data_IF_894911271810
#
_entry.id   IF_894911271810
#
_cell.length_a   1.000
_cell.length_b   1.000
_cell.length_c   1.000
_cell.angle_alpha   90.00
_cell.angle_beta   90.00
_cell.angle_gamma   90.00
#
_symmetry.space_group_name_H-M   'P 1'
#
loop_
_entity.id
_entity.type
_entity.pdbx_description
1 polymer ?
#
# COMPACT_ATOMS: atom_id res chain seq x y z
N UNK A 1 28.03 -22.16 11.98
CA UNK A 1 27.86 -20.70 12.61
C UNK A 1 26.97 -20.00 11.74
N UNK A 2 25.33 -20.04 12.01
CA UNK A 2 24.44 -19.00 11.40
C UNK A 2 24.72 -17.57 11.96
N UNK A 3 25.11 -16.33 10.98
CA UNK A 3 24.81 -15.30 11.48
C UNK A 3 23.51 -14.64 11.04
N UNK A 4 22.74 -14.10 12.08
CA UNK A 4 21.77 -13.44 11.54
C UNK A 4 22.17 -11.95 11.57
N UNK A 5 21.91 -11.45 9.98
CA UNK A 5 21.73 -10.23 9.60
C UNK A 5 20.87 -9.18 9.53
N UNK A 6 20.54 -7.88 9.97
CA UNK A 6 19.11 -7.15 9.53
C UNK A 6 19.62 -6.54 8.20
N UNK A 7 18.64 -6.42 7.73
CA UNK A 7 17.97 -6.13 6.12
C UNK A 7 19.11 -4.65 6.21
N UNK A 8 18.72 -3.90 7.07
CA UNK A 8 19.26 -2.13 6.98
C UNK A 8 20.92 -2.35 7.59
N UNK A 9 21.63 -3.45 7.37
CA UNK A 9 22.96 -3.61 8.03
C UNK A 9 23.92 -3.09 7.05
N UNK A 10 24.12 -1.74 7.44
CA UNK A 10 25.31 -0.89 6.47
C UNK A 10 26.48 -1.60 5.86
N UNK A 11 27.04 -2.26 7.25
CA UNK A 11 28.38 -2.65 7.44
C UNK A 11 28.61 -3.75 6.09
N UNK A 12 27.43 -4.54 5.73
CA UNK A 12 27.12 -5.43 4.89
C UNK A 12 27.84 -4.74 3.21
N UNK A 13 27.53 -3.71 2.85
CA UNK A 13 28.00 -3.23 1.50
C UNK A 13 29.44 -2.31 1.99
N UNK A 14 29.68 -2.24 3.19
CA UNK A 14 31.66 -2.19 3.19
C UNK A 14 32.56 -2.82 4.14
N UNK A 15 32.00 -3.92 3.44
CA UNK A 15 32.90 -5.12 3.20
C UNK A 15 32.36 -6.62 3.37
N UNK A 16 31.08 -6.54 4.30
CA UNK A 16 30.31 -7.98 4.74
C UNK A 16 30.14 -8.42 3.59
N UNK A 17 29.99 -7.94 2.52
CA UNK A 17 29.42 -9.08 0.83
C UNK A 17 30.70 -9.42 0.65
N UNK A 18 32.30 -8.85 0.59
CA UNK A 18 33.00 -9.29 0.45
C UNK A 18 33.51 -10.17 0.85
N UNK A 19 33.54 -10.95 2.82
CA UNK A 19 33.18 -11.48 3.35
C UNK A 19 32.64 -12.44 2.89
N UNK A 20 31.30 -12.20 2.31
CA UNK A 20 30.75 -13.38 2.42
C UNK A 20 31.14 -14.17 0.96
N UNK A 21 31.72 -13.40 -0.38
CA UNK A 21 32.06 -13.74 -1.61
C UNK A 21 33.27 -14.71 -1.12
N UNK A 22 34.13 -13.94 -0.39
CA UNK A 22 35.43 -14.91 0.24
C UNK A 22 35.08 -16.34 0.77
N UNK A 23 34.24 -16.22 1.70
CA UNK A 23 33.63 -17.68 2.53
C UNK A 23 32.42 -18.22 1.29
N UNK A 24 32.09 -18.31 0.70
CA UNK A 24 31.43 -18.72 -0.93
C UNK A 24 32.83 -19.25 -1.75
N UNK A 25 33.36 -18.47 -1.89
CA UNK A 25 34.59 -19.20 -2.70
C UNK A 25 35.68 -20.54 -2.10
N UNK A 26 35.91 -20.25 -0.64
CA UNK A 26 36.31 -21.20 0.02
C UNK A 26 35.61 -22.82 -0.39
N UNK A 27 34.29 -22.50 0.08
CA UNK A 27 33.51 -23.51 -0.08
C UNK A 27 34.16 -23.87 -1.38
N UNK A 28 33.28 -23.75 -2.26
CA UNK A 28 33.60 -24.09 -3.86
C UNK A 28 34.92 -24.54 -4.02
N UNK A 29 36.00 -23.82 -3.17
CA UNK A 29 37.28 -24.62 -3.56
C UNK A 29 37.46 -25.52 -2.83
N UNK A 30 36.75 -25.87 -1.91
CA UNK A 30 36.74 -27.18 -1.15
C UNK A 30 35.90 -28.45 -1.60
N UNK A 31 35.01 -28.11 -2.47
CA UNK A 31 33.83 -28.36 -2.97
C UNK A 31 34.47 -29.26 -4.02
N UNK A 32 35.33 -28.54 -5.05
CA UNK A 32 35.91 -29.59 -6.08
C UNK A 32 37.34 -30.34 -5.99
N UNK A 33 37.85 -30.18 -5.12
CA UNK A 33 39.06 -31.33 -4.35
C UNK A 33 38.52 -32.69 -4.85
N UNK A 34 39.82 -33.08 -5.60
CA UNK A 34 39.37 -35.01 -5.41
C UNK A 34 39.38 -35.47 -4.73
N UNK A 35 39.87 -35.67 -3.56
CA UNK A 35 39.77 -36.12 -2.44
C UNK A 35 38.06 -35.68 -1.81
N UNK A 36 37.75 -36.87 -1.23
CA UNK A 36 36.09 -36.79 -0.49
C UNK A 36 36.63 -36.16 0.94
N UNK A 37 36.02 -34.81 1.37
CA UNK A 37 35.94 -34.31 2.30
C UNK A 37 34.17 -33.91 2.67
N UNK A 38 34.22 -33.70 3.90
CA UNK A 38 33.12 -33.11 4.80
C UNK A 38 32.19 -32.57 3.91
N UNK A 39 32.62 -31.43 3.45
CA UNK A 39 32.08 -30.27 2.28
C UNK A 39 31.47 -30.98 1.46
N UNK A 40 32.03 -31.35 0.48
CA UNK A 40 32.05 -32.59 -0.55
C UNK A 40 30.81 -33.23 -0.61
N UNK A 41 30.70 -33.95 0.49
CA UNK A 41 30.18 -35.15 1.13
C UNK A 41 28.42 -34.68 1.39
N UNK A 42 28.57 -33.47 1.84
CA UNK A 42 27.34 -32.95 2.32
C UNK A 42 26.27 -32.21 1.42
N UNK A 43 27.51 -31.52 -0.05
CA UNK A 43 26.64 -30.76 -0.90
C UNK A 43 26.34 -31.87 -2.36
N UNK A 44 26.96 -32.85 -1.82
CA UNK A 44 26.75 -34.14 -3.15
C UNK A 44 25.52 -34.62 -3.31
N UNK A 45 24.46 -35.23 -2.52
CA UNK A 45 23.32 -34.87 -2.42
C UNK A 45 22.39 -35.09 -3.69
N UNK A 46 21.51 -36.15 -4.03
CA UNK A 46 20.93 -36.24 -5.35
C UNK A 46 20.31 -35.07 -5.84
N UNK A 47 19.16 -34.42 -5.06
CA UNK A 47 18.40 -33.86 -4.77
C UNK A 47 18.77 -32.25 -4.97
N UNK A 48 20.14 -32.06 -4.10
CA UNK A 48 20.47 -30.45 -3.66
C UNK A 48 21.40 -30.46 -5.10
N UNK A 49 22.15 -31.59 -5.43
CA UNK A 49 22.79 -31.45 -7.03
C UNK A 49 21.47 -30.71 -8.50
N UNK A 50 20.34 -31.76 -8.15
CA UNK A 50 19.38 -31.24 -9.04
C UNK A 50 18.65 -30.36 -9.42
N UNK A 51 18.32 -29.52 -8.02
CA UNK A 51 18.39 -28.17 -7.79
C UNK A 51 19.51 -27.05 -8.50
N UNK A 52 20.29 -27.94 -7.86
CA UNK A 52 21.96 -26.79 -8.26
C UNK A 52 21.36 -26.59 -10.06
N UNK A 53 21.08 -27.06 -10.67
CA UNK A 53 21.11 -27.82 -12.19
C UNK A 53 20.20 -26.62 -12.85
N UNK A 54 18.78 -26.74 -12.04
CA UNK A 54 17.57 -25.41 -12.60
C UNK A 54 18.01 -24.41 -11.53
N UNK A 55 18.46 -24.18 -10.62
CA UNK A 55 19.03 -23.13 -10.42
C UNK A 55 18.99 -21.74 -10.56
N UNK A 56 19.34 -21.64 -12.15
CA UNK A 56 19.61 -20.71 -13.25
C UNK A 56 17.74 -20.35 -13.52
N UNK A 57 17.15 -20.96 -13.65
CA UNK A 57 15.16 -21.04 -14.10
C UNK A 57 15.05 -21.26 -12.81
N UNK A 58 15.05 -21.36 -12.09
CA UNK A 58 14.15 -20.83 -10.32
C UNK A 58 14.46 -19.29 -9.94
N UNK A 59 15.86 -18.76 -10.16
CA UNK A 59 15.97 -17.33 -10.07
C UNK A 59 15.26 -16.37 -11.29
N UNK A 60 15.60 -17.11 -12.39
CA UNK A 60 14.45 -16.41 -13.54
C UNK A 60 13.03 -16.31 -12.93
N UNK A 61 12.06 -17.96 -13.25
CA UNK A 61 10.98 -17.32 -13.42
C UNK A 61 10.58 -17.58 -11.96
N UNK A 62 11.15 -17.43 -10.82
CA UNK A 62 10.06 -17.21 -9.24
C UNK A 62 9.63 -15.99 -8.94
N UNK A 63 10.36 -14.31 -9.94
CA UNK A 63 9.93 -13.03 -10.12
C UNK A 63 8.92 -12.96 -10.64
N UNK A 64 8.20 -14.10 -12.17
CA UNK A 64 7.56 -13.26 -12.75
C UNK A 64 6.04 -14.01 -12.05
N UNK A 65 6.34 -15.43 -11.49
CA UNK A 65 5.50 -16.42 -10.76
C UNK A 65 4.59 -15.74 -9.22
N UNK A 66 5.79 -14.97 -8.56
CA UNK A 66 5.33 -14.35 -7.61
C UNK A 66 4.20 -12.86 -7.68
N UNK A 67 4.73 -12.52 -8.83
CA UNK A 67 3.92 -11.04 -9.38
C UNK A 67 3.00 -11.63 -9.71
N UNK A 68 2.34 -12.72 -10.30
CA UNK A 68 1.60 -12.94 -11.13
C UNK A 68 0.50 -14.37 -10.44
N UNK A 69 1.04 -14.82 -9.57
CA UNK A 69 0.14 -15.50 -8.35
C UNK A 69 0.01 -14.67 -7.50
N UNK A 70 -0.84 -13.57 -7.43
CA UNK A 70 -1.39 -13.01 -6.09
C UNK A 70 -2.50 -13.72 -5.43
N UNK A 71 -2.35 -13.50 -4.15
CA UNK A 71 -3.43 -14.17 -3.00
C UNK A 71 -5.01 -13.76 -3.77
N UNK A 72 -5.15 -12.33 -4.18
CA UNK A 72 -6.42 -11.45 -4.90
C UNK A 72 -7.08 -12.53 -6.43
N UNK A 73 -5.69 -13.01 -6.82
CA UNK A 73 -6.21 -13.91 -8.07
C UNK A 73 -6.48 -15.18 -8.01
N UNK A 74 -5.78 -15.72 -7.33
CA UNK A 74 -5.70 -17.51 -6.85
C UNK A 74 -6.82 -17.22 -5.57
N UNK A 75 -7.10 -16.72 -4.91
CA UNK A 75 -8.49 -16.86 -3.42
C UNK A 75 -7.47 -17.61 -2.41
N UNK A 76 -6.56 -17.89 -2.71
CA UNK A 76 -5.18 -18.21 -0.91
C UNK A 76 -4.17 -17.31 -0.98
N UNK A 77 -4.42 -17.67 0.07
CA UNK A 77 -3.06 -17.00 0.95
C UNK A 77 -2.28 -17.41 1.68
N UNK A 78 -1.42 -17.34 2.26
CA UNK A 78 0.17 -17.88 3.71
C UNK A 78 0.64 -18.99 3.13
N UNK A 79 0.66 -20.20 3.75
CA UNK A 79 1.39 -21.15 3.55
C UNK A 79 1.19 -22.11 1.80
N UNK A 80 -0.45 -21.71 1.52
CA UNK A 80 -1.11 -22.44 0.39
C UNK A 80 -0.55 -21.93 -1.04
N UNK A 81 -0.37 -20.27 -0.62
CA UNK A 81 -0.42 -19.38 -1.54
C UNK A 81 1.46 -20.24 -1.99
N UNK A 82 2.26 -19.91 -0.65
CA UNK A 82 3.13 -19.84 -0.82
C UNK A 82 3.88 -21.57 -1.57
N UNK A 83 3.43 -22.61 -1.03
CA UNK A 83 3.30 -24.10 -1.56
C UNK A 83 3.30 -23.95 -3.39
N UNK A 84 1.58 -23.66 -4.01
CA UNK A 84 1.52 -22.79 -5.35
C UNK A 84 2.60 -22.18 -6.09
N UNK A 85 3.30 -21.37 -5.38
CA UNK A 85 4.08 -20.67 -6.45
C UNK A 85 5.39 -21.29 -6.48
N UNK A 86 5.73 -22.07 -5.23
CA UNK A 86 7.13 -22.94 -5.78
C UNK A 86 6.82 -24.00 -6.25
N UNK A 87 5.88 -24.90 -6.43
CA UNK A 87 5.61 -26.05 -7.25
C UNK A 87 5.39 -25.30 -8.54
N UNK A 88 5.09 -24.06 -9.23
CA UNK A 88 4.93 -23.62 -10.13
C UNK A 88 6.07 -23.21 -10.55
N UNK A 89 6.78 -22.31 -9.78
CA UNK A 89 8.21 -21.95 -9.98
C UNK A 89 9.08 -23.74 -10.38
N UNK A 90 8.78 -24.12 -9.97
CA UNK A 90 9.50 -25.19 -9.96
C UNK A 90 9.48 -26.44 -11.31
N UNK A 91 8.06 -26.40 -11.49
CA UNK A 91 7.62 -27.09 -12.66
C UNK A 91 8.15 -25.99 -14.15
N UNK A 92 7.87 -24.62 -13.69
CA UNK A 92 8.82 -23.92 -15.14
C UNK A 92 9.75 -24.24 -14.89
N UNK A 93 11.13 -23.93 -14.07
CA UNK A 93 12.44 -23.79 -14.36
C UNK A 93 12.87 -25.39 -14.43
N UNK A 94 12.08 -26.78 -14.07
CA UNK A 94 12.23 -27.78 -14.78
C UNK A 94 11.93 -27.55 -16.06
N UNK A 95 10.64 -27.32 -16.42
CA UNK A 95 10.25 -27.87 -18.28
C UNK A 95 11.99 -26.45 -18.68
N UNK A 96 11.73 -25.28 -18.72
CA UNK A 96 12.44 -24.51 -18.74
C UNK A 96 14.36 -25.13 -19.21
N UNK A 97 14.43 -25.69 -18.31
CA UNK A 97 16.17 -26.69 -18.18
C UNK A 97 16.02 -27.17 -19.31
N UNK A 98 14.79 -28.29 -19.17
CA UNK A 98 15.39 -29.45 -20.03
C UNK A 98 15.16 -29.07 -21.82
N UNK A 99 13.73 -28.39 -21.88
CA UNK A 99 12.99 -28.03 -23.27
C UNK A 99 13.90 -26.93 -23.83
N UNK A 100 15.00 -25.72 -22.83
CA UNK A 100 14.97 -24.92 -23.58
C UNK A 100 16.88 -24.87 -23.41
N UNK A 101 17.54 -24.90 -22.22
CA UNK A 101 18.56 -24.63 -21.50
C UNK A 101 19.15 -25.80 -22.50
N UNK A 102 19.10 -26.88 -22.10
CA UNK A 102 19.87 -28.17 -21.87
C UNK A 102 20.01 -28.54 -23.62
N UNK A 103 19.23 -28.20 -24.14
CA UNK A 103 19.54 -28.19 -26.01
C UNK A 103 20.55 -26.80 -26.04
N UNK A 104 20.27 -25.75 -25.38
CA UNK A 104 21.36 -24.23 -25.87
C UNK A 104 22.78 -24.99 -25.42
N UNK A 105 22.83 -25.45 -24.38
CA UNK A 105 23.75 -26.00 -23.94
C UNK A 105 25.08 -26.72 -24.66
N UNK A 106 24.16 -27.75 -24.84
CA UNK A 106 24.69 -28.89 -25.53
C UNK A 106 25.02 -28.77 -26.62
N UNK A 107 24.63 -27.68 -27.60
CA UNK A 107 24.72 -26.90 -29.05
C UNK A 107 23.80 -27.97 -30.15
N UNK A 108 22.82 -28.97 -29.48
CA UNK A 108 22.07 -29.90 -30.58
C UNK A 108 21.32 -28.71 -31.87
N UNK A 109 21.29 -27.34 -31.43
CA UNK A 109 20.92 -26.70 -32.42
C UNK A 109 21.75 -26.50 -33.81
N UNK A 110 23.36 -26.38 -33.09
CA UNK A 110 24.30 -26.24 -34.40
C UNK A 110 24.02 -27.17 -35.96
N UNK A 111 23.42 -28.17 -35.88
CA UNK A 111 23.22 -29.00 -37.09
C UNK A 111 21.88 -28.22 -37.98
N UNK A 112 21.72 -27.61 -38.79
CA UNK A 112 20.39 -27.78 -39.49
C UNK A 112 19.66 -26.26 -39.46
N UNK A 113 18.29 -26.02 -39.92
CA UNK A 113 17.79 -25.14 -40.23
C UNK A 113 16.89 -24.59 -38.96
N UNK A 114 17.05 -25.27 -38.27
CA UNK A 114 16.80 -25.00 -36.84
C UNK A 114 17.47 -23.90 -36.12
N UNK A 115 18.77 -23.41 -36.64
CA UNK A 115 19.17 -22.29 -36.16
C UNK A 115 18.77 -21.15 -36.03
N UNK A 116 18.08 -20.91 -37.81
CA UNK A 116 17.31 -19.80 -37.86
C UNK A 116 16.02 -19.67 -36.80
N UNK A 117 15.00 -21.43 -36.98
CA UNK A 117 14.04 -21.00 -35.89
C UNK A 117 13.62 -20.48 -34.81
N UNK A 118 14.83 -20.51 -34.63
CA UNK A 118 15.47 -20.51 -32.74
C UNK A 118 15.68 -18.87 -32.41
N UNK A 119 16.81 -18.77 -33.19
CA UNK A 119 16.91 -17.24 -33.08
C UNK A 119 15.91 -16.26 -33.59
N UNK A 120 14.85 -16.87 -33.96
CA UNK A 120 13.48 -15.54 -34.46
C UNK A 120 12.34 -16.43 -33.40
N UNK A 121 12.74 -17.28 -32.66
CA UNK A 121 12.20 -17.86 -31.19
C UNK A 121 11.93 -17.19 -30.56
N UNK A 122 13.22 -16.85 -30.18
CA UNK A 122 14.00 -16.26 -29.32
C UNK A 122 13.41 -14.55 -29.20
N UNK A 123 13.85 -13.86 -30.33
CA UNK A 123 13.45 -12.86 -30.51
C UNK A 123 12.02 -12.45 -30.52
N UNK A 124 11.05 -13.45 -30.96
CA UNK A 124 9.71 -13.51 -30.75
C UNK A 124 9.20 -13.59 -29.28
N UNK A 125 10.30 -14.51 -29.10
CA UNK A 125 9.67 -14.43 -27.01
C UNK A 125 10.58 -13.49 -26.41
N UNK A 126 11.41 -12.46 -26.65
CA UNK A 126 11.35 -11.22 -25.98
C UNK A 126 10.65 -9.88 -26.24
N UNK A 127 10.04 -10.31 -27.67
CA UNK A 127 9.27 -9.31 -27.80
C UNK A 127 7.76 -9.48 -27.38
N UNK A 128 7.23 -10.82 -27.45
CA UNK A 128 6.35 -11.57 -26.55
C UNK A 128 6.36 -11.19 -25.19
N UNK A 129 7.69 -11.37 -24.56
CA UNK A 129 7.86 -10.44 -23.08
C UNK A 129 7.36 -9.28 -22.87
N UNK A 130 7.74 -8.56 -23.47
CA UNK A 130 8.05 -7.57 -23.93
C UNK A 130 6.16 -6.66 -24.05
N UNK A 131 5.47 -7.98 -24.82
CA UNK A 131 4.04 -7.49 -24.99
C UNK A 131 3.39 -8.14 -23.47
N UNK A 132 3.59 -8.67 -23.01
CA UNK A 132 2.65 -9.55 -21.97
C UNK A 132 2.92 -8.98 -20.86
N UNK A 133 4.34 -8.00 -20.62
CA UNK A 133 4.51 -7.26 -19.46
C UNK A 133 4.41 -5.34 -19.68
N UNK A 134 4.17 -5.47 -21.14
CA UNK A 134 3.60 -3.55 -20.85
C UNK A 134 2.33 -3.43 -20.99
N UNK A 135 1.12 -4.74 -20.65
CA UNK A 135 -0.01 -4.26 -20.01
C UNK A 135 -0.43 -4.64 -18.50
N UNK A 136 0.96 -5.27 -17.64
CA UNK A 136 1.12 -5.32 -16.66
C UNK A 136 1.20 -4.03 -15.76
N UNK A 137 2.15 -3.48 -16.28
CA UNK A 137 2.49 -1.79 -16.10
C UNK A 137 1.31 -0.85 -16.38
N UNK A 138 0.40 -0.81 -17.32
CA UNK A 138 -0.47 -0.43 -17.27
C UNK A 138 -1.55 -0.78 -16.38
N UNK A 139 -2.04 -0.12 -15.47
CA UNK A 139 -3.56 -0.61 -15.17
C UNK A 139 -4.87 -0.61 -16.28
N UNK A 140 -5.36 -1.24 -16.60
CA UNK A 140 -6.75 -1.18 -17.20
C UNK A 140 -7.18 -0.49 -17.31
N UNK A 141 -7.05 0.96 -17.18
CA UNK A 141 -7.99 2.32 -17.47
C UNK A 141 -9.46 2.35 -18.11
N UNK A 142 -10.29 1.23 -17.97
CA UNK A 142 -11.66 1.21 -18.35
C UNK A 142 -11.49 2.63 -18.28
N UNK A 143 -11.68 3.23 -19.68
CA UNK A 143 -12.61 4.62 -19.90
C UNK A 143 -13.83 4.99 -18.82
N UNK A 144 -13.01 5.58 -17.66
CA UNK A 144 -14.61 5.97 -16.85
C UNK A 144 -15.35 7.18 -17.14
N UNK A 145 -16.76 6.23 -17.69
CA UNK A 145 -17.68 7.72 -17.61
C UNK A 145 -17.44 8.48 -17.03
N UNK A 146 -17.42 9.99 -17.12
CA UNK A 146 -17.84 11.08 -17.05
C UNK A 146 -19.12 10.96 -15.92
N UNK A 147 -18.93 10.77 -14.69
CA UNK A 147 -19.97 10.73 -12.99
C UNK A 147 -20.30 12.50 -13.10
N UNK A 148 -21.60 12.54 -14.00
CA UNK A 148 -22.52 13.72 -14.00
C UNK A 148 -23.04 13.77 -12.30
N UNK A 149 -22.19 15.04 -11.77
CA UNK A 149 -22.54 15.15 -10.36
C UNK A 149 -24.17 16.22 -10.44
N UNK A 150 -24.84 14.74 -10.01
CA UNK A 150 -26.22 15.55 -9.92
C UNK A 150 -26.33 16.05 -8.14
N UNK A 151 -26.37 17.05 -8.36
CA UNK A 151 -26.59 18.24 -7.19
C UNK A 151 -28.10 17.99 -6.95
N UNK A 152 -28.76 17.17 -6.06
CA UNK A 152 -29.89 17.33 -5.60
C UNK A 152 -30.60 17.85 -4.34
N UNK A 153 -29.77 18.73 -3.91
CA UNK A 153 -30.01 19.90 -2.71
C UNK A 153 -30.17 21.02 -3.34
N UNK A 154 -30.90 21.71 -2.39
CA UNK A 154 -31.45 23.21 -2.81
C UNK A 154 -30.44 24.15 -1.92
N UNK A 155 -29.68 24.42 -1.16
CA UNK A 155 -28.78 24.78 -0.66
C UNK A 155 -27.12 25.08 -1.24
N UNK A 156 -26.69 26.36 -1.34
CA UNK A 156 -25.62 26.84 -2.02
C UNK A 156 -25.03 25.85 -1.56
N UNK A 157 -23.77 25.51 -2.03
CA UNK A 157 -22.61 24.38 -1.29
C UNK A 157 -21.66 25.56 -0.84
N UNK A 158 -21.00 25.43 0.30
CA UNK A 158 -19.99 25.86 0.90
C UNK A 158 -18.48 26.62 0.02
N UNK A 159 -18.82 27.87 0.15
CA UNK A 159 -17.83 29.02 -0.65
C UNK A 159 -16.13 28.58 -0.74
N UNK A 160 -15.88 28.01 0.94
CA UNK A 160 -14.86 27.58 0.28
C UNK A 160 -14.30 26.13 1.66
N UNK A 161 -14.13 25.42 1.17
CA UNK A 161 -13.42 23.86 2.07
C UNK A 161 -12.24 23.73 2.41
N UNK A 162 -11.84 23.63 3.42
CA UNK A 162 -10.61 22.92 3.82
C UNK A 162 -10.57 21.51 4.05
N UNK A 163 -9.38 20.77 2.99
CA UNK A 163 -9.52 18.96 3.45
C UNK A 163 -8.25 18.87 4.48
N UNK A 164 -7.94 18.49 5.36
CA UNK A 164 -6.95 18.34 6.27
C UNK A 164 -6.63 16.53 6.58
N UNK A 165 -6.00 15.73 7.05
CA UNK A 165 -5.27 14.64 7.42
C UNK A 165 -4.22 13.80 6.47
N UNK A 166 -4.38 12.59 6.16
CA UNK A 166 -3.21 11.96 6.12
C UNK A 166 -3.09 11.77 4.22
N UNK A 167 -2.47 10.89 3.74
CA UNK A 167 -2.32 10.54 1.98
C UNK A 167 -3.63 10.24 2.03
N UNK A 168 -4.86 9.89 2.56
CA UNK A 168 -5.68 9.66 2.36
C UNK A 168 -6.42 10.39 1.75
N UNK A 169 -6.11 11.49 2.87
CA UNK A 169 -6.92 12.79 2.93
C UNK A 169 -6.43 13.62 1.56
N UNK A 170 -5.30 13.32 1.38
CA UNK A 170 -4.63 14.18 0.30
C UNK A 170 -5.22 13.23 -0.99
N UNK A 171 -4.88 12.12 -1.12
CA UNK A 171 -5.21 11.89 -2.54
C UNK A 171 -6.74 11.97 -2.96
N UNK A 172 -7.70 11.79 -1.71
CA UNK A 172 -9.36 11.70 -2.48
C UNK A 172 -9.51 13.41 -2.43
N UNK A 173 -8.73 14.26 -2.12
CA UNK A 173 -8.96 15.80 -1.97
C UNK A 173 -8.42 16.19 -3.34
N UNK A 174 -7.66 15.45 -4.00
CA UNK A 174 -7.57 16.02 -5.37
C UNK A 174 -8.52 15.51 -6.14
N UNK A 175 -9.44 14.79 -6.04
CA UNK A 175 -10.52 14.34 -6.83
C UNK A 175 -11.88 15.47 -6.49
N UNK A 176 -12.01 15.82 -4.95
CA UNK A 176 -12.24 16.52 -4.25
C UNK A 176 -12.29 18.50 -4.59
N UNK A 177 -10.83 18.39 -5.27
CA UNK A 177 -10.53 19.62 -6.35
C UNK A 177 -11.77 19.71 -7.53
N UNK A 178 -11.14 18.77 -8.06
CA UNK A 178 -11.85 18.47 -9.28
C UNK A 178 -13.87 18.81 -9.36
N UNK A 179 -14.41 18.15 -8.37
CA UNK A 179 -15.50 18.53 -8.27
C UNK A 179 -16.24 19.87 -7.81
N UNK A 180 -15.00 20.33 -6.69
CA UNK A 180 -15.80 21.74 -6.28
C UNK A 180 -15.14 22.77 -7.46
N UNK A 181 -14.12 22.80 -8.24
CA UNK A 181 -13.96 23.60 -9.72
C UNK A 181 -15.36 23.45 -10.63
N UNK A 182 -15.49 22.69 -10.30
CA UNK A 182 -16.81 22.92 -11.66
C UNK A 182 -18.69 23.32 -10.92
N UNK A 183 -18.07 23.31 -9.07
CA UNK A 183 -19.30 23.79 -8.57
C UNK A 183 -18.90 25.36 -8.48
N UNK A 184 -17.76 26.27 -8.35
CA UNK A 184 -17.30 27.32 -8.11
C UNK A 184 -16.53 27.52 -6.60
N UNK A 185 -16.30 26.13 -6.13
CA UNK A 185 -16.26 26.48 -4.31
C UNK A 185 -14.77 26.47 -4.45
N UNK A 186 -14.37 27.10 -3.66
CA UNK A 186 -13.06 27.32 -3.27
C UNK A 186 -12.30 25.86 -2.27
N UNK A 187 -11.70 25.25 -2.94
CA UNK A 187 -11.46 23.77 -2.38
C UNK A 187 -9.82 23.88 -1.97
N UNK A 188 -9.15 23.60 -0.85
CA UNK A 188 -7.47 23.74 -0.48
C UNK A 188 -7.24 22.33 -0.02
N UNK A 189 -6.98 21.61 -0.66
CA UNK A 189 -6.31 20.09 -0.16
C UNK A 189 -4.77 20.67 0.56
N UNK A 190 -5.12 19.94 1.94
CA UNK A 190 -3.90 19.88 2.74
C UNK A 190 -3.71 18.89 3.69
N UNK A 191 -3.96 17.64 3.02
CA UNK A 191 -3.52 16.17 3.20
C UNK A 191 -2.16 16.22 3.50
N UNK A 192 -1.77 15.01 4.47
CA UNK A 192 -0.06 15.66 4.66
C UNK A 192 0.26 14.01 4.84
N UNK A 193 1.01 13.68 3.44
CA UNK A 193 1.55 12.50 3.15
C UNK A 193 2.45 11.65 4.61
N UNK A 194 2.49 10.40 4.77
CA UNK A 194 2.70 9.56 5.64
C UNK A 194 2.64 10.49 7.04
N UNK A 195 1.63 10.87 7.61
CA UNK A 195 1.59 11.36 8.69
C UNK A 195 0.24 10.77 9.40
N UNK A 196 -0.14 10.64 10.58
CA UNK A 196 -0.93 10.49 11.61
C UNK A 196 -1.32 11.45 12.67
N UNK A 197 -2.14 11.27 13.79
CA UNK A 197 -2.36 12.12 14.51
C UNK A 197 -1.12 12.50 16.03
N UNK A 198 -0.35 11.43 15.86
CA UNK A 198 0.69 11.27 16.79
C UNK A 198 1.91 11.79 16.19
N UNK A 199 2.07 13.20 17.41
CA UNK A 199 3.44 13.47 17.65
C UNK A 199 4.86 13.23 17.87
N UNK A 200 5.16 12.56 17.28
CA UNK A 200 6.30 11.69 16.72
C UNK A 200 6.54 10.50 17.52
N UNK A 201 7.83 9.88 18.02
CA UNK A 201 7.42 8.04 18.35
C UNK A 201 7.89 7.58 17.43
N UNK A 202 6.99 5.99 17.69
CA UNK A 202 7.26 5.26 16.55
C UNK A 202 6.03 4.47 16.10
N UNK A 203 5.52 3.88 15.09
CA UNK A 203 3.64 3.85 14.78
C UNK A 203 4.83 1.85 14.21
N UNK A 204 4.08 1.36 14.69
CA UNK A 204 3.60 -0.57 13.85
C UNK A 204 3.18 -0.02 12.62
N UNK A 205 3.70 -0.63 11.77
CA UNK A 205 3.24 -0.87 9.94
C UNK A 205 3.67 -1.49 9.78
N UNK A 206 2.63 -3.13 9.33
CA UNK A 206 3.08 -4.62 8.99
C UNK A 206 3.83 -5.21 9.73
N UNK A 207 3.65 -4.99 10.85
CA UNK A 207 4.16 -5.60 12.24
C UNK A 207 5.67 -4.97 12.34
N UNK A 208 5.91 -4.00 11.83
CA UNK A 208 7.44 -3.32 12.30
C UNK A 208 7.19 -2.00 13.02
N UNK A 209 8.39 -1.60 13.75
CA UNK A 209 8.45 -0.91 14.19
C UNK A 209 8.71 0.63 13.14
N UNK A 210 8.24 1.38 13.11
CA UNK A 210 9.28 2.75 12.42
C UNK A 210 8.43 3.98 12.69
N UNK A 211 9.91 5.09 13.00
CA UNK A 211 9.76 6.53 12.99
C UNK A 211 8.78 6.84 12.73
N UNK A 212 7.73 7.84 13.26
CA UNK A 212 7.26 9.30 12.46
C UNK A 212 7.95 10.04 12.10
N UNK A 213 7.75 10.15 11.01
CA UNK A 213 8.20 11.13 9.86
C UNK A 213 7.96 12.76 10.35
N UNK A 214 9.37 12.74 10.56
CA UNK A 214 9.71 14.28 11.02
C UNK A 214 8.66 15.61 10.87
N UNK A 215 8.22 15.54 9.64
CA UNK A 215 8.11 16.14 8.68
C UNK A 215 5.75 16.72 9.74
N UNK A 216 5.44 15.27 10.28
CA UNK A 216 4.38 14.93 10.81
C UNK A 216 4.26 15.94 12.33
N UNK A 217 5.05 16.32 12.29
CA UNK A 217 5.20 16.70 14.36
C UNK A 217 4.89 18.42 14.13
N UNK A 218 4.12 19.17 12.98
CA UNK A 218 4.17 20.38 12.89
C UNK A 218 2.14 20.73 12.87
N UNK A 219 2.01 19.94 12.52
CA UNK A 219 0.14 19.91 11.98
C UNK A 219 -0.35 20.72 12.57
N UNK A 220 -0.26 21.04 13.73
CA UNK A 220 -1.29 22.07 14.53
C UNK A 220 -0.66 23.99 14.34
N UNK A 221 0.33 23.60 14.05
CA UNK A 221 0.67 25.21 13.86
C UNK A 221 0.49 25.32 12.10
N UNK A 222 0.26 24.19 11.22
CA UNK A 222 0.30 24.20 10.06
C UNK A 222 -1.36 24.61 9.90
N UNK A 223 -1.96 23.71 10.23
CA UNK A 223 -3.47 24.12 11.15
C UNK A 223 -4.07 25.39 11.44
N UNK A 224 -3.39 26.26 11.95
CA UNK A 224 -3.68 27.40 12.42
C UNK A 224 -3.49 27.89 11.53
N UNK A 225 -2.39 27.89 11.05
CA UNK A 225 -1.78 28.75 9.67
C UNK A 225 -3.28 28.62 8.14
N UNK A 226 -3.39 27.88 8.10
CA UNK A 226 -4.59 27.30 7.28
C UNK A 226 -5.97 28.03 7.28
N UNK A 227 -6.01 28.05 8.72
CA UNK A 227 -7.41 28.41 9.07
C UNK A 227 -7.13 30.05 9.03
N UNK A 228 -6.13 30.77 9.55
CA UNK A 228 -5.69 32.19 9.59
C UNK A 228 -5.91 32.61 8.33
N UNK A 229 -5.31 31.87 7.01
CA UNK A 229 -4.90 32.49 5.92
C UNK A 229 -6.87 31.95 4.57
N UNK A 230 -6.79 30.97 5.15
CA UNK A 230 -8.16 30.41 4.10
C UNK A 230 -8.98 31.27 4.55
N UNK A 231 -9.64 30.83 5.76
CA UNK A 231 -10.58 30.94 6.61
C UNK A 231 -12.02 30.27 5.99
N UNK A 232 -11.94 28.61 5.92
CA UNK A 232 -12.37 28.01 5.72
C UNK A 232 -14.05 27.88 6.64
N UNK A 233 -14.91 27.47 5.53
CA UNK A 233 -16.46 27.59 6.15
C UNK A 233 -16.60 26.25 6.91
N UNK A 234 -16.24 25.41 5.80
CA UNK A 234 -16.14 23.49 6.45
C UNK A 234 -14.59 22.84 5.90
N UNK A 235 -14.20 22.72 7.22
CA UNK A 235 -12.76 21.77 7.23
C UNK A 235 -13.33 19.98 7.19
N UNK A 236 -12.97 19.71 6.09
CA UNK A 236 -13.15 18.14 6.23
C UNK A 236 -11.79 17.31 6.59
N UNK A 237 -11.86 16.38 7.56
CA UNK A 237 -11.22 15.47 8.30
C UNK A 237 -11.13 14.43 8.28
N UNK A 238 -10.15 13.56 7.65
CA UNK A 238 -10.21 12.16 7.17
C UNK A 238 -8.89 12.09 7.65
N UNK A 239 -8.81 10.81 8.59
CA UNK A 239 -7.69 9.96 8.90
C UNK A 239 -8.08 8.68 9.04
N UNK A 240 -7.13 8.02 8.52
CA UNK A 240 -7.25 6.28 7.99
C UNK A 240 -6.06 5.68 8.68
N UNK A 241 -4.87 5.21 7.35
CA UNK A 241 -4.00 4.00 7.81
C UNK A 241 -3.04 4.40 9.11
N UNK A 242 -2.57 5.47 9.17
CA UNK A 242 -1.87 6.21 10.29
C UNK A 242 -2.33 6.06 11.96
N UNK A 243 -4.01 6.40 12.08
CA UNK A 243 -4.65 7.05 13.20
C UNK A 243 -4.88 5.59 13.72
N UNK A 244 -5.15 4.71 13.14
CA UNK A 244 -5.15 3.17 13.52
C UNK A 244 -4.13 1.87 13.49
N UNK A 245 -3.04 2.46 13.77
CA UNK A 245 -1.62 2.15 13.93
C UNK A 245 -1.73 2.05 15.66
N UNK A 246 -0.57 0.85 15.89
CA UNK A 246 -0.26 1.09 17.37
C UNK A 246 0.66 1.77 17.52
N UNK A 247 0.88 2.77 18.77
CA UNK A 247 2.02 3.66 18.59
C UNK A 247 2.44 3.21 19.71
N UNK A 248 4.11 3.60 19.75
CA UNK A 248 5.36 3.67 21.11
C UNK A 248 5.51 5.29 21.22
N UNK A 249 5.43 5.52 22.15
CA UNK A 249 5.28 6.92 22.50
C UNK A 249 6.55 7.23 24.03
N UNK A 250 7.53 7.21 24.01
CA UNK A 250 8.11 7.54 25.07
C UNK A 250 8.33 6.65 26.29
N UNK A 251 8.78 5.95 25.12
CA UNK A 251 9.02 4.12 25.72
C UNK A 251 7.92 3.47 26.23
N UNK A 252 6.62 3.62 25.81
CA UNK A 252 5.42 3.04 26.17
C UNK A 252 4.21 2.73 24.46
N UNK A 253 4.42 1.15 25.09
CA UNK A 253 3.50 0.91 23.86
C UNK A 253 2.00 1.48 23.97
N UNK A 254 1.73 1.61 23.10
CA UNK A 254 -0.15 2.14 22.96
C UNK A 254 -0.99 0.70 22.02
N UNK A 255 -0.76 0.32 22.47
CA UNK A 255 -1.90 -0.69 21.44
C UNK A 255 -3.25 0.03 20.85
N UNK A 256 -3.00 -0.24 19.54
CA UNK A 256 -4.25 0.64 19.00
C UNK A 256 -6.11 -0.26 19.43
N UNK A 257 -6.60 0.27 19.84
CA UNK A 257 -8.28 -0.22 20.68
C UNK A 257 -7.98 -0.18 21.92
N UNK A 258 -7.09 0.08 22.87
CA UNK A 258 -6.94 0.27 23.92
C UNK A 258 -7.72 1.60 24.37
N UNK A 259 -7.96 1.83 25.91
CA UNK A 259 -8.15 3.18 26.31
C UNK A 259 -7.25 3.92 26.29
N UNK A 260 -5.65 3.36 26.62
CA UNK A 260 -4.65 4.42 26.46
C UNK A 260 -4.60 5.14 25.31
N UNK A 261 -4.52 4.52 24.22
CA UNK A 261 -4.58 5.31 22.20
C UNK A 261 -5.50 5.95 22.07
N UNK A 262 -6.81 5.15 22.88
CA UNK A 262 -8.03 5.69 22.39
C UNK A 262 -7.87 7.42 22.98
N UNK A 263 -7.44 7.42 24.13
CA UNK A 263 -7.55 8.80 24.87
C UNK A 263 -6.58 9.53 24.16
N UNK A 264 -5.75 9.05 23.81
CA UNK A 264 -4.27 9.91 23.23
C UNK A 264 -5.17 10.16 22.15
N UNK A 265 -5.15 9.28 21.01
CA UNK A 265 -5.86 9.65 19.70
C UNK A 265 -7.01 10.84 19.90
N UNK A 266 -7.98 10.70 20.65
CA UNK A 266 -9.25 11.73 21.20
C UNK A 266 -8.66 13.20 21.38
N UNK A 267 -7.58 13.05 22.25
CA UNK A 267 -7.04 14.08 22.19
C UNK A 267 -6.41 14.75 21.66
N UNK A 268 -6.24 14.36 20.63
CA UNK A 268 -4.94 14.69 19.57
C UNK A 268 -6.16 15.60 18.65
N UNK A 269 -7.01 14.73 18.24
CA UNK A 269 -8.28 15.19 17.35
C UNK A 269 -9.10 16.28 17.92
N UNK A 270 -8.96 16.31 19.14
CA UNK A 270 -10.11 17.72 19.84
C UNK A 270 -8.85 18.89 19.80
N UNK A 271 -7.90 18.41 19.66
CA UNK A 271 -6.82 20.04 19.65
C UNK A 271 -7.08 20.55 18.02
N UNK A 272 -6.91 19.38 17.23
CA UNK A 272 -7.54 19.92 15.99
C UNK A 272 -8.62 20.77 15.62
N UNK A 273 -9.31 19.60 16.14
CA UNK A 273 -11.33 20.20 15.66
C UNK A 273 -11.16 21.99 16.15
N UNK A 274 -10.17 21.99 17.26
CA UNK A 274 -10.34 23.28 18.50
C UNK A 274 -10.05 24.14 17.19
N UNK A 275 -8.50 24.16 16.81
CA UNK A 275 -7.84 24.88 15.71
C UNK A 275 -8.87 24.98 14.30
N UNK A 276 -9.27 23.84 14.22
CA UNK A 276 -10.04 24.48 12.91
C UNK A 276 -11.27 25.44 12.98
N UNK A 277 -11.92 25.41 13.99
CA UNK A 277 -13.12 25.82 14.48
C UNK A 277 -12.87 27.32 14.71
N UNK A 278 -11.72 27.65 14.94
CA UNK A 278 -11.43 28.91 15.88
C UNK A 278 -11.84 30.18 15.04
N UNK A 279 -12.12 30.11 13.61
CA UNK A 279 -12.44 31.27 13.07
C UNK A 279 -14.27 31.14 12.54
N UNK A 280 -14.72 30.28 13.23
CA UNK A 280 -16.07 30.19 13.56
C UNK A 280 -16.46 29.28 12.04
N UNK A 281 -15.80 28.12 11.39
CA UNK A 281 -16.03 27.34 10.34
C UNK A 281 -16.74 25.96 10.99
N UNK A 282 -17.40 24.87 10.62
CA UNK A 282 -18.09 23.90 10.85
C UNK A 282 -16.71 22.85 10.43
N UNK A 283 -16.19 21.93 11.09
CA UNK A 283 -15.48 20.89 10.79
C UNK A 283 -16.56 19.69 10.49
N UNK A 284 -16.12 18.60 9.72
CA UNK A 284 -17.17 17.64 9.22
C UNK A 284 -15.64 16.23 9.30
N UNK A 285 -16.06 15.81 10.43
CA UNK A 285 -14.94 14.14 10.65
C UNK A 285 -15.58 13.26 9.48
N UNK A 286 -14.61 12.96 8.47
CA UNK A 286 -14.93 11.46 7.88
C UNK A 286 -14.26 10.00 8.08
N UNK A 287 -15.50 9.47 8.18
CA UNK A 287 -14.99 7.62 8.84
C UNK A 287 -13.71 7.58 8.06
N UNK A 288 -12.73 6.28 8.07
CA UNK A 288 -11.88 6.01 7.79
C UNK A 288 -12.81 5.06 6.71
N UNK A 289 -12.31 4.88 5.23
CA UNK A 289 -12.79 3.79 4.61
C UNK A 289 -12.31 2.26 4.67
N UNK A 290 -12.79 1.20 4.26
CA UNK A 290 -11.87 0.05 4.74
C UNK A 290 -10.73 0.51 3.12
N UNK A 291 -9.27 -0.68 4.22
CA UNK A 291 -8.62 -1.08 3.12
C UNK A 291 -8.16 -2.36 3.11
N UNK A 292 -7.71 -2.89 1.83
CA UNK A 292 -7.12 -3.68 1.35
C UNK A 292 -6.06 -4.07 0.25
N UNK A 293 -4.90 -3.80 0.99
CA UNK A 293 -3.49 -3.76 0.25
C UNK A 293 -3.35 -4.85 -0.74
N UNK A 294 -3.23 -5.22 -2.03
CA UNK A 294 -2.34 -6.20 -2.69
C UNK A 294 -1.20 -6.60 -2.03
N UNK A 295 -0.57 -7.62 -2.05
CA UNK A 295 0.33 -8.42 -1.69
C UNK A 295 1.46 -8.46 -2.64
N UNK A 296 2.51 -7.38 -2.56
CA UNK A 296 3.85 -6.99 -2.94
C UNK A 296 4.77 -7.48 -2.61
N UNK A 297 5.85 -8.52 -3.32
CA UNK A 297 7.35 -8.28 -3.14
C UNK A 297 8.01 -7.30 -2.34
N UNK A 298 8.76 -7.73 -1.41
CA UNK A 298 9.48 -6.43 -0.25
C UNK A 298 8.39 -5.86 1.07
N UNK A 299 7.17 -5.95 0.48
CA UNK A 299 6.12 -5.64 1.70
C UNK A 299 5.78 -6.39 2.55
N UNK A 300 5.49 -6.48 3.78
CA UNK A 300 4.76 -7.25 4.71
C UNK A 300 3.24 -7.94 4.11
N UNK A 301 2.98 -9.23 4.09
CA UNK A 301 2.29 -10.43 3.68
C UNK A 301 0.99 -10.18 4.17
N UNK A 302 0.93 -9.04 5.34
CA UNK A 302 -0.42 -8.85 6.26
C UNK A 302 -0.26 -7.57 6.93
N UNK A 303 -1.37 -6.75 6.70
CA UNK A 303 -1.04 -5.05 7.19
C UNK A 303 -2.09 -5.50 8.09
N UNK A 304 -1.99 -5.41 9.72
CA UNK A 304 -2.94 -4.68 10.45
C UNK A 304 -3.89 -3.52 10.31
N UNK A 305 -3.20 -3.24 9.11
CA UNK A 305 -4.03 -1.48 9.13
C UNK A 305 -5.29 -1.80 8.21
N UNK A 306 -5.45 -2.83 7.63
CA UNK A 306 -6.18 -3.46 6.58
C UNK A 306 -7.02 -4.04 7.36
N UNK A 307 -7.25 -4.43 8.44
CA UNK A 307 -8.06 -5.00 9.62
C UNK A 307 -9.31 -4.15 9.65
N UNK A 308 -10.99 -4.84 9.50
CA UNK A 308 -12.19 -3.95 9.12
C UNK A 308 -12.30 -3.67 10.94
N UNK A 309 -11.94 -4.26 11.58
CA UNK A 309 -12.30 -4.33 13.19
C UNK A 309 -11.53 -3.05 13.95
N UNK A 310 -10.13 -2.55 13.03
CA UNK A 310 -9.89 -1.39 13.32
C UNK A 310 -10.30 0.07 12.41
N UNK A 311 -10.69 -0.33 11.72
CA UNK A 311 -11.51 0.61 11.35
C UNK A 311 -12.68 0.73 11.36
N UNK A 312 -13.46 0.14 12.38
CA UNK A 312 -14.88 0.37 12.83
C UNK A 312 -14.72 0.56 14.24
N UNK A 313 -13.53 0.53 15.02
CA UNK A 313 -12.91 0.99 16.32
C UNK A 313 -12.80 2.48 16.00
N UNK A 314 -12.33 2.88 15.18
CA UNK A 314 -11.93 4.43 14.64
C UNK A 314 -12.84 4.84 14.43
N UNK A 315 -13.58 4.48 13.89
CA UNK A 315 -15.12 5.26 13.16
C UNK A 315 -16.07 5.14 14.56
N UNK A 316 -16.25 4.17 15.26
CA UNK A 316 -16.84 4.38 16.52
C UNK A 316 -16.31 6.05 16.98
N UNK A 317 -14.64 5.78 17.46
CA UNK A 317 -14.55 7.07 18.05
C UNK A 317 -15.05 7.95 17.57
N UNK A 318 -14.73 8.10 16.66
CA UNK A 318 -15.12 9.74 15.80
C UNK A 318 -16.63 10.31 16.22
N UNK A 319 -17.63 9.39 15.91
CA UNK A 319 -18.79 9.61 16.61
C UNK A 319 -19.06 9.70 17.60
N UNK A 320 -18.53 8.19 18.59
CA UNK A 320 -18.34 8.92 20.29
C UNK A 320 -18.23 10.56 20.78
N UNK A 321 -16.92 10.85 19.95
CA UNK A 321 -16.22 12.23 20.28
C UNK A 321 -17.14 13.45 19.58
N UNK A 322 -17.97 13.05 18.77
CA UNK A 322 -18.71 14.28 18.08
C UNK A 322 -19.72 14.04 18.75
N UNK A 323 -20.75 13.07 19.48
CA UNK A 323 -21.80 13.14 20.12
C UNK A 323 -21.63 13.61 21.66
N UNK A 324 -20.28 13.45 22.04
CA UNK A 324 -19.91 13.38 23.89
C UNK A 324 -19.56 14.72 23.88
N UNK A 325 -19.07 15.76 22.17
CA UNK A 325 -19.14 17.35 22.28
C UNK A 325 -20.06 18.02 22.28
N UNK A 326 -21.25 17.55 21.63
CA UNK A 326 -22.61 17.99 21.82
C UNK A 326 -22.74 19.36 20.83
N UNK A 327 -21.84 19.47 19.83
CA UNK A 327 -21.64 21.09 18.94
C UNK A 327 -22.16 20.98 18.07
N UNK A 328 -23.23 21.96 17.28
CA UNK A 328 -23.38 21.69 15.94
C UNK A 328 -22.85 21.61 15.14
N UNK A 329 -21.48 22.28 15.04
CA UNK A 329 -20.70 22.78 14.01
C UNK A 329 -19.36 21.41 13.88
N UNK A 330 -19.94 20.46 14.67
CA UNK A 330 -18.57 19.52 14.34
C UNK A 330 -19.64 18.22 14.69
N UNK A 331 -19.51 17.59 13.03
CA UNK A 331 -20.34 16.60 11.97
C UNK A 331 -19.32 15.29 11.82
N UNK A 332 -19.86 14.78 11.92
CA UNK A 332 -19.29 12.92 11.22
C UNK A 332 -20.30 12.69 10.00
N UNK A 333 -19.70 12.60 8.92
CA UNK A 333 -20.28 12.11 7.48
C UNK A 333 -19.45 10.52 7.33
N UNK A 334 -20.41 9.56 7.40
CA UNK A 334 -20.10 8.20 6.95
C UNK A 334 -19.90 8.02 5.16
N UNK A 335 -18.21 7.82 4.97
CA UNK A 335 -17.69 7.90 4.02
C UNK A 335 -17.52 6.54 3.49
N UNK A 336 -17.39 5.59 4.94
CA UNK A 336 -16.90 4.48 4.76
C UNK A 336 -18.20 3.47 4.04
N UNK A 337 -19.22 4.20 4.66
CA UNK A 337 -20.78 3.40 4.37
C UNK A 337 -20.95 3.33 2.88
N UNK A 338 -20.62 4.10 2.13
CA UNK A 338 -21.04 4.44 0.86
C UNK A 338 -19.51 4.01 -0.12
N UNK A 339 -18.62 4.06 0.36
CA UNK A 339 -17.38 3.26 0.05
C UNK A 339 -17.36 1.67 -0.15
N UNK A 340 -17.99 1.40 0.72
CA UNK A 340 -18.22 -0.14 1.76
C UNK A 340 -19.28 -0.73 1.69
N UNK A 341 -20.34 -0.57 0.62
CA UNK A 341 -21.14 -1.05 0.83
C UNK A 341 -21.73 -2.43 1.32
N UNK A 342 -22.70 -3.03 2.17
CA UNK A 342 -22.66 -4.01 3.15
C UNK A 342 -21.73 -4.52 3.30
N UNK A 343 -21.22 -3.18 4.47
CA UNK A 343 -20.10 -3.50 5.38
C UNK A 343 -18.93 -4.17 4.99
N UNK A 344 -18.63 -3.85 3.77
CA UNK A 344 -17.33 -5.30 3.18
C UNK A 344 -16.30 -4.06 2.18
N UNK A 345 -15.44 -4.41 2.08
CA UNK A 345 -13.91 -3.34 0.93
C UNK A 345 -14.75 -3.98 -0.17
N UNK A 346 -14.85 -2.78 -0.76
CA UNK A 346 -14.08 -2.96 -2.72
C UNK A 346 -13.61 -1.99 -2.72
N UNK A 347 -12.82 -2.49 -4.01
CA UNK A 347 -12.43 -1.34 -4.93
C UNK A 347 -13.06 -0.85 -5.93
N UNK A 348 -14.22 -0.79 -5.86
CA UNK A 348 -15.49 -0.53 -6.84
C UNK A 348 -16.52 0.07 -6.32
N UNK A 349 -17.36 0.81 -6.72
CA UNK A 349 -18.45 1.26 -6.44
C UNK A 349 -19.41 2.10 -8.18
N UNK A 350 -20.67 1.89 -8.32
CA UNK A 350 -21.17 2.41 -10.11
C UNK A 350 -19.88 2.24 -10.42
N UNK A 351 -18.83 1.07 -11.12
CA UNK A 351 -18.28 0.99 -12.09
C UNK A 351 -17.21 1.74 -12.34
N UNK A 352 -16.81 2.67 -10.58
CA UNK A 352 -15.27 3.72 -11.14
C UNK A 352 -14.81 2.51 -10.17
N UNK A 353 -13.18 2.26 -10.13
CA UNK A 353 -12.39 2.37 -9.40
C UNK A 353 -11.76 3.22 -8.60
N UNK A 354 -12.16 2.22 -7.35
CA UNK A 354 -11.48 3.47 -6.05
C UNK A 354 -10.37 3.65 -5.61
N UNK A 355 -9.38 2.72 -5.59
CA UNK A 355 -8.58 2.94 -5.11
C UNK A 355 -7.08 2.27 -6.11
N UNK A 356 -5.90 2.84 -6.11
CA UNK A 356 -5.09 2.33 -7.36
C UNK A 356 -4.09 1.07 -6.38
N UNK A 357 -3.62 1.40 -4.94
CA UNK A 357 -3.02 0.28 -4.48
C UNK A 357 -3.65 0.08 -2.85
N UNK A 358 -4.88 -0.05 -3.06
CA UNK A 358 -6.01 -0.60 -2.15
C UNK A 358 -5.97 0.36 -0.82
N UNK A 359 -5.46 1.25 -0.85
CA UNK A 359 -5.71 2.75 0.26
C UNK A 359 -5.94 3.77 -0.05
N UNK A 360 -4.95 3.88 -1.58
CA UNK A 360 -5.31 5.55 -2.09
C UNK A 360 -6.08 5.61 -2.86
N UNK A 361 -6.91 6.91 -3.02
CA UNK A 361 -7.57 6.76 -3.99
C UNK A 361 -7.18 7.48 -5.20
N UNK A 362 -8.15 7.31 -6.62
CA UNK A 362 -8.12 7.66 -8.03
C UNK A 362 -9.07 9.05 -7.84
N UNK A 363 -7.92 9.74 -8.63
CA UNK A 363 -9.07 11.15 -8.72
C UNK A 363 -10.69 10.83 -9.43
N UNK A 364 -10.81 10.27 -9.97
CA UNK A 364 -12.19 10.38 -10.35
C UNK A 364 -13.23 9.52 -9.53
N UNK A 365 -12.88 8.82 -8.86
CA UNK A 365 -13.74 8.44 -7.76
C UNK A 365 -13.45 9.65 -6.18
N UNK A 366 -12.52 10.26 -6.31
CA UNK A 366 -12.82 11.23 -4.77
C UNK A 366 -13.50 12.59 -5.80
N UNK A 367 -13.43 12.71 -7.28
CA UNK A 367 -14.71 13.56 -7.78
C UNK A 367 -16.34 13.38 -7.90
N UNK A 368 -16.34 11.58 -7.84
CA UNK A 368 -17.04 10.43 -7.26
C UNK A 368 -18.28 10.76 -5.56
N UNK A 369 -17.38 10.68 -4.97
CA UNK A 369 -17.82 10.74 -3.83
C UNK A 369 -17.59 12.14 -3.25
N UNK A 370 -17.11 13.32 -4.13
CA UNK A 370 -17.34 14.71 -3.45
C UNK A 370 -18.84 15.45 -4.07
N UNK A 371 -19.38 14.89 -5.21
CA UNK A 371 -20.31 14.98 -5.70
C UNK A 371 -21.52 13.87 -4.81
N UNK A 372 -21.46 13.21 -4.10
CA UNK A 372 -22.29 12.16 -3.26
C UNK A 372 -21.96 13.44 -1.65
N UNK A 373 -21.00 13.70 -1.05
CA UNK A 373 -20.78 14.72 -0.51
C UNK A 373 -20.92 16.32 0.40
N UNK A 374 -21.08 16.73 -0.71
CA UNK A 374 -21.36 17.99 -1.30
C UNK A 374 -22.75 18.32 -0.17
N UNK A 375 -23.50 17.67 -0.32
CA UNK A 375 -25.19 18.36 -0.42
C UNK A 375 -25.33 17.57 1.12
N UNK A 376 -24.25 16.89 1.88
CA UNK A 376 -24.62 16.52 3.28
C UNK A 376 -23.69 17.75 4.11
N UNK A 377 -23.26 18.36 3.71
CA UNK A 377 -22.25 19.55 4.37
C UNK A 377 -22.87 20.67 4.64
N UNK A 378 -22.72 21.32 6.01
CA UNK A 378 -23.11 22.71 6.51
C UNK A 378 -22.99 23.66 4.89
N UNK A 379 -24.39 24.24 4.79
CA UNK A 379 -24.37 25.35 3.92
C UNK A 379 -23.53 26.44 4.18
N UNK A 380 -23.26 27.24 3.34
CA UNK A 380 -23.13 28.95 3.32
C UNK A 380 -23.78 29.36 4.26
N UNK A 381 -23.47 30.03 4.95
CA UNK A 381 -24.43 31.02 6.31
C UNK A 381 -23.93 32.29 5.51
#
# INVERSE_FOLDING_TARGET
>A
MLVFVRDTASWMYYGGYLLAALATAAVIAAAIQPRRNAIKSSLSPVWLRQIGKISYGLYLWHWPVFLTLTSERIGESGVVLLVIRFAVTFTIATTSFYVVELPIRQQHWRKGPRKAVLVTAMAAGVLAGLFIFLPIVRPTSTPNKAVAIELTGTSPPPARILVVGDSVAQTVGQGFERGANDLGVDLFNRGQLACGLAEGGQLSRGGRWVDVEPTCTNWKNDWASYVKKLKPKVSLVLFDVFVISDLRLNDRDLAFGEPASDKYLTEQLSKGVDILRSDGGSVVLLTAPYNNRPERLGQPIEWTEDDPARVDHWNKLLRDYAKGLNDPQVTVVDINEYLSPKGKYTNSVSGTELRYDGVHFNPDAGEMLFGWLIPKLPASA
#
